data_IF_245387608470
#
_entry.id   IF_245387608470
#
_cell.length_a   1.000
_cell.length_b   1.000
_cell.length_c   1.000
_cell.angle_alpha   90.00
_cell.angle_beta   90.00
_cell.angle_gamma   90.00
#
_symmetry.space_group_name_H-M   'P 1'
#
loop_
_entity.id
_entity.type
_entity.pdbx_description
1 polymer ?
#
# COMPACT_ATOMS: atom_id res chain seq x y z
N UNK A 1 29.66 6.45 -28.79
CA UNK A 1 29.90 5.75 -27.29
C UNK A 1 28.93 7.01 -27.13
N UNK A 2 27.65 7.28 -26.31
CA UNK A 2 26.80 8.22 -26.12
C UNK A 2 27.01 8.44 -24.71
N UNK A 3 27.93 9.51 -24.26
CA UNK A 3 27.84 9.95 -23.58
C UNK A 3 26.86 11.12 -22.86
N UNK A 4 25.67 10.30 -22.34
CA UNK A 4 24.62 10.82 -22.00
C UNK A 4 25.48 10.89 -20.15
N UNK A 5 24.94 12.44 -19.81
CA UNK A 5 25.79 12.80 -18.42
C UNK A 5 24.28 12.64 -17.53
N UNK A 6 25.23 10.84 -16.78
CA UNK A 6 23.80 10.08 -16.08
C UNK A 6 23.40 10.61 -14.60
N UNK A 7 24.78 11.85 -14.02
CA UNK A 7 24.11 12.23 -12.84
C UNK A 7 24.23 13.88 -13.07
N UNK A 8 23.46 14.81 -13.99
CA UNK A 8 22.74 16.15 -14.10
C UNK A 8 21.54 16.23 -13.24
N UNK A 9 21.28 15.18 -12.31
CA UNK A 9 20.28 15.46 -11.35
C UNK A 9 19.97 16.46 -10.35
N UNK A 10 19.41 17.31 -10.40
CA UNK A 10 19.46 18.81 -9.18
C UNK A 10 19.57 17.72 -7.64
N UNK A 11 19.80 19.00 -6.70
CA UNK A 11 19.54 18.29 -5.64
C UNK A 11 18.18 18.16 -5.00
N UNK A 12 17.20 18.84 -5.47
CA UNK A 12 15.94 18.27 -5.25
C UNK A 12 15.72 17.08 -5.58
N UNK A 13 16.07 16.55 -6.50
CA UNK A 13 15.27 15.24 -7.14
C UNK A 13 16.28 14.33 -6.81
N UNK A 14 17.09 14.17 -6.15
CA UNK A 14 18.01 13.43 -5.32
C UNK A 14 17.24 13.43 -3.77
N UNK A 15 16.56 14.40 -3.34
CA UNK A 15 15.92 14.40 -1.99
C UNK A 15 14.73 13.61 -2.45
N UNK A 16 13.88 13.95 -3.50
CA UNK A 16 13.23 13.36 -3.18
C UNK A 16 12.83 11.40 -3.60
N UNK A 17 14.09 11.05 -4.91
CA UNK A 17 14.23 10.03 -4.39
C UNK A 17 14.99 9.18 -3.22
N UNK A 18 15.32 9.87 -2.61
CA UNK A 18 16.02 9.70 -1.17
C UNK A 18 14.43 9.26 -0.38
N UNK A 19 13.85 10.20 -0.23
CA UNK A 19 12.31 9.94 0.34
C UNK A 19 11.56 9.24 -0.24
N UNK A 20 11.63 8.87 -1.05
CA UNK A 20 10.63 7.85 -1.66
C UNK A 20 11.04 6.59 -1.50
N UNK A 21 12.61 5.96 -1.84
CA UNK A 21 13.15 5.12 -1.22
C UNK A 21 13.07 4.84 0.78
N UNK A 22 12.82 5.98 1.28
CA UNK A 22 12.62 6.12 2.82
C UNK A 22 11.00 5.67 2.73
N UNK A 23 9.99 5.91 2.25
CA UNK A 23 8.72 5.57 2.03
C UNK A 23 8.28 4.36 2.07
N UNK A 24 9.53 3.66 1.04
CA UNK A 24 9.45 2.25 0.53
C UNK A 24 9.49 1.06 1.43
N UNK A 25 10.76 1.50 2.03
CA UNK A 25 11.45 0.90 3.05
C UNK A 25 10.48 1.11 4.39
N UNK A 26 9.68 1.89 4.76
CA UNK A 26 8.52 1.90 6.01
C UNK A 26 7.67 0.59 5.38
N UNK A 27 7.84 -0.33 6.29
CA UNK A 27 7.01 -1.56 6.57
C UNK A 27 5.84 -1.01 7.20
N UNK A 28 4.86 -1.03 6.22
CA UNK A 28 3.18 -0.53 6.57
C UNK A 28 2.84 -1.37 7.35
N UNK A 29 3.04 -1.90 8.82
CA UNK A 29 2.68 -2.19 9.81
C UNK A 29 1.53 -1.71 10.52
N UNK A 30 0.31 -3.03 10.27
CA UNK A 30 -1.36 -2.97 10.63
C UNK A 30 -1.78 -3.47 9.04
N UNK A 31 -3.44 -3.78 9.46
CA UNK A 31 -4.27 -3.41 8.08
C UNK A 31 -4.62 -2.12 8.22
N UNK A 32 -4.28 -1.52 6.89
CA UNK A 32 -5.35 -0.61 6.81
C UNK A 32 -6.64 -0.30 7.11
N UNK A 33 -6.92 0.68 7.55
CA UNK A 33 -8.41 0.53 8.11
C UNK A 33 -9.66 0.44 7.01
N UNK A 34 -9.39 0.55 5.97
CA UNK A 34 -10.03 0.28 4.95
C UNK A 34 -9.93 -1.44 4.68
N UNK A 35 -8.87 -2.07 5.08
CA UNK A 35 -8.92 -3.83 5.03
C UNK A 35 -9.69 -3.87 5.83
N UNK A 36 -9.34 -3.65 7.90
CA UNK A 36 -9.97 -4.20 8.83
C UNK A 36 -11.59 -3.75 8.51
N UNK A 37 -12.25 -2.29 7.93
CA UNK A 37 -13.84 -2.32 7.69
C UNK A 37 -14.16 -3.76 6.29
N UNK A 38 -13.42 -3.86 5.34
CA UNK A 38 -13.82 -4.55 4.21
C UNK A 38 -13.72 -6.38 5.25
N UNK A 39 -12.66 -6.67 5.92
CA UNK A 39 -12.77 -7.90 6.62
C UNK A 39 -13.97 -7.89 7.95
N UNK A 40 -14.37 -6.87 8.46
CA UNK A 40 -15.78 -7.22 9.16
C UNK A 40 -17.08 -6.85 8.29
N UNK A 41 -17.47 -6.32 7.73
CA UNK A 41 -18.53 -6.40 6.43
C UNK A 41 -18.15 -8.02 5.91
N UNK A 42 -17.43 -8.19 5.28
CA UNK A 42 -17.23 -9.68 4.46
C UNK A 42 -17.73 -10.85 5.96
N UNK A 43 -17.68 -10.65 6.89
CA UNK A 43 -17.59 -11.72 8.03
C UNK A 43 -18.75 -11.69 8.42
N UNK A 44 -19.32 -10.06 8.85
CA UNK A 44 -20.76 -9.75 8.72
C UNK A 44 -22.02 -10.86 7.66
N UNK A 45 -21.36 -10.36 6.57
CA UNK A 45 -22.10 -11.31 5.21
C UNK A 45 -22.07 -12.58 5.59
N UNK A 46 -21.02 -13.41 5.74
CA UNK A 46 -20.64 -15.20 5.55
C UNK A 46 -21.27 -15.47 6.43
N UNK A 47 -21.73 -14.62 7.91
CA UNK A 47 -22.71 -15.11 9.17
C UNK A 47 -24.53 -14.55 8.71
N UNK A 48 -24.60 -14.04 7.88
CA UNK A 48 -26.10 -14.19 7.56
C UNK A 48 -26.70 -14.87 6.61
N UNK A 49 -25.60 -15.41 5.21
CA UNK A 49 -25.59 -16.57 4.66
C UNK A 49 -25.85 -17.69 5.02
N UNK A 50 -25.06 -18.25 6.16
CA UNK A 50 -24.87 -19.11 6.87
C UNK A 50 -26.34 -19.32 7.38
N UNK A 51 -27.21 -18.28 7.83
CA UNK A 51 -28.26 -18.74 8.70
C UNK A 51 -29.79 -19.11 7.76
N UNK A 52 -29.42 -18.72 6.14
CA UNK A 52 -29.97 -18.29 5.21
C UNK A 52 -30.48 -19.84 4.68
N UNK A 53 -29.28 -20.76 4.71
CA UNK A 53 -29.08 -22.10 4.12
C UNK A 53 -29.73 -23.12 5.04
N UNK A 54 -29.99 -22.68 6.74
CA UNK A 54 -30.46 -23.20 7.30
C UNK A 54 -32.09 -23.73 7.98
N UNK A 55 -32.29 -22.72 7.20
CA UNK A 55 -33.95 -23.21 7.23
C UNK A 55 -34.59 -24.06 5.69
#
# INVERSE_FOLDING_TARGET
MNNEPLDNKTRQERREKKLKKKQERIQQHGKSLAKIYMDAVLKRLKRRGRDIDKE
#
